data_IF_712375705364
#
_entry.id   IF_712375705364
#
_cell.length_a   1.000
_cell.length_b   1.000
_cell.length_c   1.000
_cell.angle_alpha   90.00
_cell.angle_beta   90.00
_cell.angle_gamma   90.00
#
_symmetry.space_group_name_H-M   'P 1'
#
loop_
_entity.id
_entity.type
_entity.pdbx_description
1 polymer ?
#
# COMPACT_ATOMS: atom_id res chain seq x y z
N UNK A 1 2.30 45.78 -4.73
CA UNK A 1 2.94 44.29 -5.33
C UNK A 1 3.70 44.25 -3.62
N UNK A 2 2.96 43.44 -3.17
CA UNK A 2 3.82 42.72 -1.77
C UNK A 2 5.16 41.53 -2.33
N UNK A 3 6.07 42.43 -2.19
CA UNK A 3 6.88 41.24 -2.96
C UNK A 3 7.56 40.48 -1.49
N UNK A 4 7.02 39.15 -1.52
CA UNK A 4 6.97 37.96 -0.78
C UNK A 4 9.02 37.87 -0.41
N UNK A 5 9.21 38.27 0.60
CA UNK A 5 10.50 38.18 1.09
C UNK A 5 11.61 36.78 0.60
N UNK A 6 12.94 36.47 0.49
CA UNK A 6 12.99 35.09 -0.59
C UNK A 6 12.86 34.77 0.72
N UNK A 7 12.58 33.45 0.18
CA UNK A 7 12.70 31.89 1.16
C UNK A 7 14.16 31.61 1.80
N UNK A 8 14.17 32.11 2.66
CA UNK A 8 15.53 31.64 3.25
C UNK A 8 16.06 30.24 3.62
N UNK A 9 17.24 29.81 2.90
CA UNK A 9 17.07 27.95 3.53
C UNK A 9 17.55 28.06 4.57
N UNK A 10 17.02 27.14 5.27
CA UNK A 10 17.59 26.50 6.26
C UNK A 10 19.50 26.64 6.59
N UNK A 11 19.77 26.99 7.25
CA UNK A 11 21.67 26.83 7.80
C UNK A 11 21.93 25.36 7.95
N UNK A 12 21.40 24.58 8.08
CA UNK A 12 21.60 22.90 7.80
C UNK A 12 20.82 22.43 7.50
N UNK A 13 20.88 21.54 6.34
CA UNK A 13 20.09 20.70 5.53
C UNK A 13 20.66 19.00 5.84
N UNK A 14 19.96 18.32 6.47
CA UNK A 14 20.33 16.96 6.42
C UNK A 14 20.04 15.95 5.14
N UNK A 15 20.84 15.51 4.43
CA UNK A 15 20.59 14.60 3.21
C UNK A 15 19.71 13.50 3.65
N UNK A 16 18.55 13.88 2.74
CA UNK A 16 17.77 12.43 2.78
C UNK A 16 18.31 10.97 2.10
N UNK A 17 17.64 9.75 2.87
CA UNK A 17 18.18 8.79 2.40
C UNK A 17 17.17 8.35 1.23
N UNK A 18 17.75 7.31 0.55
CA UNK A 18 16.58 6.80 -0.11
C UNK A 18 15.41 6.27 0.10
N UNK A 19 14.12 6.31 -0.68
CA UNK A 19 13.04 5.97 -0.49
C UNK A 19 12.47 6.35 1.41
N UNK A 20 13.34 7.71 1.58
CA UNK A 20 13.02 7.99 2.82
C UNK A 20 11.78 8.99 2.77
N UNK A 21 10.45 8.92 4.03
CA UNK A 21 9.13 9.33 3.81
C UNK A 21 9.98 10.92 4.35
N UNK A 22 8.72 11.48 3.70
CA UNK A 22 9.22 13.13 4.14
C UNK A 22 8.61 13.65 5.61
N UNK A 23 7.69 12.66 6.37
CA UNK A 23 7.24 12.58 8.04
C UNK A 23 9.20 12.07 8.55
N UNK A 24 9.74 11.32 8.06
CA UNK A 24 10.79 10.91 8.82
C UNK A 24 12.11 11.76 8.64
N UNK A 25 12.06 12.54 7.49
CA UNK A 25 13.25 13.24 6.86
C UNK A 25 13.05 14.38 8.01
N UNK A 26 11.60 15.04 7.75
CA UNK A 26 11.71 16.14 8.93
C UNK A 26 11.48 16.04 10.56
N UNK A 27 11.34 14.39 10.62
CA UNK A 27 11.44 14.50 12.07
C UNK A 27 13.47 14.43 12.19
N UNK A 28 13.89 13.82 11.51
CA UNK A 28 15.40 14.14 11.87
C UNK A 28 15.73 15.67 11.81
N UNK A 29 15.41 16.30 11.06
CA UNK A 29 15.97 18.01 11.00
C UNK A 29 15.01 18.89 12.60
N UNK A 30 13.78 18.51 12.48
CA UNK A 30 13.68 18.50 14.43
C UNK A 30 14.02 18.36 14.97
N UNK A 31 14.70 16.93 15.36
CA UNK A 31 15.51 16.39 16.33
C UNK A 31 17.19 17.46 16.26
N UNK A 32 17.26 17.51 14.86
CA UNK A 32 18.95 18.34 15.04
C UNK A 32 18.55 20.00 15.51
N UNK A 33 17.83 20.42 15.41
CA UNK A 33 17.03 21.44 15.65
C UNK A 33 16.50 21.85 16.89
N UNK A 34 16.12 20.91 17.72
CA UNK A 34 15.50 20.34 18.91
C UNK A 34 14.39 21.48 19.17
N UNK A 35 13.93 20.81 17.87
CA UNK A 35 11.99 21.77 17.71
C UNK A 35 10.84 20.54 17.35
N UNK A 36 9.83 20.73 17.58
CA UNK A 36 8.84 19.57 17.62
C UNK A 36 8.89 19.64 16.18
N UNK A 37 8.89 18.09 15.41
CA UNK A 37 8.68 17.82 14.11
C UNK A 37 7.19 18.14 13.53
N UNK A 38 6.16 18.24 14.07
CA UNK A 38 5.09 19.46 13.66
C UNK A 38 5.08 20.55 13.26
N UNK A 39 6.59 21.37 14.70
CA UNK A 39 6.84 22.82 14.05
C UNK A 39 7.89 23.11 13.19
N UNK A 40 8.74 22.01 12.93
CA UNK A 40 10.00 22.15 11.73
C UNK A 40 8.68 22.01 10.34
N UNK A 41 7.51 21.10 10.13
CA UNK A 41 6.80 21.12 9.14
C UNK A 41 6.55 22.45 9.08
N UNK A 42 5.91 23.01 10.17
CA UNK A 42 4.78 24.43 10.05
C UNK A 42 5.82 25.78 9.68
N UNK A 43 7.14 25.51 10.01
CA UNK A 43 8.21 26.81 9.37
C UNK A 43 8.27 26.73 7.89
N UNK A 44 7.93 25.55 7.34
CA UNK A 44 8.13 25.54 6.05
C UNK A 44 6.18 25.39 5.26
N UNK A 45 5.53 25.14 5.91
CA UNK A 45 3.94 24.72 5.33
C UNK A 45 2.80 25.54 7.02
N UNK A 46 2.85 26.63 7.14
CA UNK A 46 2.26 27.30 8.03
C UNK A 46 0.86 26.45 7.98
N UNK A 47 0.29 26.05 6.75
CA UNK A 47 -0.96 25.48 6.90
C UNK A 47 -0.87 23.98 7.37
N UNK A 48 0.22 23.54 7.61
CA UNK A 48 0.23 21.93 7.75
C UNK A 48 -0.91 21.52 9.05
N UNK A 49 -1.50 20.35 9.03
CA UNK A 49 -2.22 20.03 10.36
C UNK A 49 -1.43 18.44 10.60
N UNK A 50 -0.90 18.39 10.04
CA UNK A 50 -0.14 16.66 10.97
C UNK A 50 0.89 16.46 9.25
N UNK A 51 2.08 15.69 10.08
CA UNK A 51 3.35 15.23 9.25
C UNK A 51 2.37 14.69 8.64
N UNK A 52 2.11 13.34 8.84
CA UNK A 52 0.96 12.44 8.05
C UNK A 52 0.22 12.65 7.06
N UNK A 53 0.12 13.74 6.83
CA UNK A 53 -1.20 14.54 6.24
C UNK A 53 -0.24 15.24 4.95
N UNK A 54 1.12 15.55 5.19
CA UNK A 54 2.12 16.00 4.53
C UNK A 54 2.55 14.47 3.60
N UNK A 55 2.86 13.08 4.11
CA UNK A 55 3.32 11.97 3.31
C UNK A 55 2.54 11.71 2.72
N UNK A 56 1.11 12.01 2.78
CA UNK A 56 -0.20 11.31 1.89
C UNK A 56 -0.52 12.46 0.93
N UNK A 57 0.10 13.17 1.13
CA UNK A 57 0.03 14.52 0.04
C UNK A 57 0.69 16.09 0.13
N UNK A 58 0.44 16.37 -0.60
CA UNK A 58 1.09 17.61 -0.95
C UNK A 58 0.50 17.89 -2.20
N UNK A 59 0.49 19.27 -2.25
CA UNK A 59 0.40 20.55 -3.91
C UNK A 59 2.09 20.76 -4.50
N UNK A 60 2.19 21.01 -5.51
CA UNK A 60 2.72 21.15 -6.63
C UNK A 60 3.57 22.27 -5.75
N UNK A 61 2.41 23.62 -5.47
CA UNK A 61 3.05 24.75 -4.40
C UNK A 61 4.44 24.10 -3.11
N UNK A 62 3.36 23.04 -2.41
CA UNK A 62 4.22 22.99 -1.45
C UNK A 62 5.18 22.04 -1.74
N UNK A 63 5.13 21.30 -2.60
CA UNK A 63 6.38 20.91 -2.66
C UNK A 63 8.12 21.62 -3.39
N UNK A 64 7.65 22.50 -4.06
CA UNK A 64 8.33 23.61 -4.28
C UNK A 64 8.86 24.03 -3.29
N UNK A 65 7.53 25.21 -2.33
CA UNK A 65 8.31 25.94 -1.40
C UNK A 65 9.33 25.04 0.02
N UNK A 66 8.63 23.49 -0.31
CA UNK A 66 9.59 22.80 0.63
C UNK A 66 11.03 22.38 0.81
N UNK A 67 11.21 22.42 -1.16
CA UNK A 67 12.89 22.28 -1.93
C UNK A 67 13.08 23.63 -1.24
N UNK A 68 13.03 24.58 -1.95
CA UNK A 68 13.18 25.69 -1.79
C UNK A 68 14.06 26.07 -0.34
N UNK A 69 13.19 26.07 0.79
CA UNK A 69 13.37 26.15 1.99
C UNK A 69 14.51 25.12 2.54
N UNK A 70 14.42 23.32 2.16
CA UNK A 70 15.66 22.59 2.77
C UNK A 70 16.81 22.67 1.50
N UNK A 71 16.85 23.34 0.58
CA UNK A 71 17.87 23.66 -1.04
C UNK A 71 18.31 22.28 -0.95
N UNK A 72 16.87 21.66 -1.78
CA UNK A 72 17.30 20.31 -2.57
C UNK A 72 15.98 20.51 -3.88
N UNK A 73 15.56 19.37 -4.68
CA UNK A 73 14.92 19.88 -5.47
C UNK A 73 13.85 18.57 -5.47
N UNK A 74 12.35 19.68 -6.23
CA UNK A 74 11.06 18.99 -6.04
C UNK A 74 10.94 17.40 -6.57
N UNK A 75 11.18 17.47 -7.03
CA UNK A 75 11.27 15.46 -7.57
C UNK A 75 11.72 14.80 -6.11
N UNK A 76 13.01 15.37 -5.59
CA UNK A 76 13.15 14.38 -4.05
C UNK A 76 12.06 14.72 -3.30
N UNK A 77 11.89 16.07 -2.67
CA UNK A 77 10.17 15.46 -2.08
C UNK A 77 9.53 14.51 -2.42
N UNK A 78 9.30 15.11 -4.10
CA UNK A 78 7.99 14.08 -4.46
C UNK A 78 8.48 12.81 -4.35
N UNK A 79 9.22 12.32 -4.26
CA UNK A 79 9.74 10.47 -3.86
C UNK A 79 9.36 10.74 -2.53
N UNK A 80 9.48 11.11 -1.72
CA UNK A 80 9.21 11.33 -0.38
C UNK A 80 7.37 10.78 0.18
N UNK A 81 6.75 10.96 -0.75
CA UNK A 81 5.63 11.43 -0.07
C UNK A 81 4.37 10.01 -1.36
N UNK A 82 3.27 10.09 -0.98
CA UNK A 82 2.61 9.13 -1.34
C UNK A 82 1.51 10.00 -2.62
N UNK A 83 1.71 11.07 -2.99
CA UNK A 83 1.07 11.45 -4.17
C UNK A 83 0.65 10.90 -5.27
N UNK A 84 2.10 10.38 -5.54
CA UNK A 84 1.77 9.58 -6.87
C UNK A 84 0.97 8.63 -6.66
N UNK A 85 0.64 8.10 -5.29
CA UNK A 85 -0.26 6.66 -5.22
C UNK A 85 -1.56 6.71 -5.45
N UNK A 86 -1.41 5.63 -6.77
CA UNK A 86 -3.47 5.58 -7.36
C UNK A 86 -4.05 5.13 -6.06
N UNK A 87 -5.31 6.24 -6.18
CA UNK A 87 -6.26 5.74 -5.25
C UNK A 87 -7.01 4.53 -4.90
N UNK A 88 -6.92 3.70 -5.56
CA UNK A 88 -7.19 2.46 -5.06
C UNK A 88 -6.29 1.53 -4.51
N UNK A 89 -4.93 1.99 -4.16
CA UNK A 89 -3.89 1.68 -3.48
C UNK A 89 -3.61 2.40 -2.22
N UNK A 90 -4.29 3.28 -2.27
CA UNK A 90 -4.01 4.37 -0.69
C UNK A 90 -4.60 3.40 0.40
N UNK A 91 -5.54 2.62 0.28
CA UNK A 91 -5.74 1.88 1.81
C UNK A 91 -4.89 0.76 1.91
N UNK A 92 -4.15 0.32 1.31
CA UNK A 92 -2.80 -0.70 1.29
C UNK A 92 -1.80 0.01 1.46
N UNK A 93 -1.44 1.45 2.48
CA UNK A 93 -0.26 1.96 2.74
C UNK A 93 -1.10 2.26 4.45
N UNK A 94 -0.10 1.57 4.72
CA UNK A 94 0.19 1.38 6.61
C UNK A 94 0.43 3.03 7.16
N UNK A 95 -0.07 2.95 8.48
CA UNK A 95 -0.25 4.43 9.21
C UNK A 95 0.93 4.50 10.04
N UNK A 96 1.72 3.33 10.73
CA UNK A 96 3.21 3.06 11.02
C UNK A 96 3.98 2.03 10.22
N UNK A 97 5.19 1.85 10.08
CA UNK A 97 6.52 0.62 9.69
C UNK A 97 5.98 -0.59 9.83
N UNK A 98 5.45 -1.48 9.26
CA UNK A 98 4.88 -2.95 9.16
C UNK A 98 6.30 -3.83 8.67
N UNK A 99 6.80 -3.48 8.02
CA UNK A 99 7.98 -4.62 7.60
C UNK A 99 9.03 -3.67 7.69
N UNK A 100 10.58 -3.78 7.57
CA UNK A 100 11.94 -3.18 7.62
C UNK A 100 12.69 -4.04 6.54
N UNK A 101 14.07 -3.57 5.95
CA UNK A 101 14.84 -4.44 5.28
C UNK A 101 16.12 -4.63 6.00
N UNK A 102 16.65 -5.38 6.18
CA UNK A 102 17.79 -6.21 7.11
C UNK A 102 18.99 -5.49 6.52
N UNK A 103 19.09 -5.12 5.06
CA UNK A 103 20.17 -5.05 4.25
C UNK A 103 20.01 -3.29 3.89
N UNK A 104 18.85 -2.73 3.94
CA UNK A 104 18.81 -0.94 3.62
C UNK A 104 18.03 -0.45 4.77
N UNK A 105 17.72 -0.97 5.71
CA UNK A 105 17.19 0.02 6.95
C UNK A 105 18.22 0.22 7.72
N UNK A 106 19.03 1.69 7.82
CA UNK A 106 20.40 1.93 8.55
C UNK A 106 19.53 2.29 9.98
N UNK A 107 20.30 0.92 10.69
CA UNK A 107 19.99 0.63 12.05
C UNK A 107 20.84 1.42 13.00
N UNK A 108 21.16 2.53 12.60
CA UNK A 108 22.51 3.22 13.37
C UNK A 108 22.31 4.51 13.60
N UNK A 109 21.22 5.70 13.15
CA UNK A 109 21.15 6.99 12.68
C UNK A 109 20.07 7.21 14.14
N UNK A 110 20.04 8.28 14.74
CA UNK A 110 18.94 8.45 15.78
C UNK A 110 18.21 10.03 15.76
N UNK A 111 17.24 10.33 15.03
CA UNK A 111 15.80 9.12 15.07
C UNK A 111 16.33 8.17 13.59
N UNK A 112 16.16 6.73 14.00
CA UNK A 112 16.56 5.90 12.05
C UNK A 112 15.59 6.31 11.54
N UNK A 113 15.82 6.29 9.75
CA UNK A 113 15.13 7.37 8.98
C UNK A 113 14.02 5.79 8.31
N UNK A 114 12.85 6.07 8.36
CA UNK A 114 11.39 5.33 8.59
C UNK A 114 11.45 5.55 6.93
N UNK A 115 11.24 4.44 6.34
CA UNK A 115 11.37 4.12 4.91
C UNK A 115 10.38 4.20 4.15
N UNK A 116 9.60 4.78 2.86
CA UNK A 116 8.25 4.73 2.40
C UNK A 116 8.02 3.46 2.05
N UNK A 117 8.83 2.56 1.70
CA UNK A 117 8.44 1.03 1.22
C UNK A 117 8.19 0.50 2.38
N UNK A 118 8.57 0.88 3.50
CA UNK A 118 8.13 0.06 5.10
C UNK A 118 6.53 0.12 5.21
N UNK A 119 6.39 1.24 4.83
CA UNK A 119 4.47 1.76 4.94
C UNK A 119 3.62 0.62 3.59
N UNK A 120 4.51 0.37 2.74
CA UNK A 120 3.77 -0.64 1.72
C UNK A 120 3.20 -1.78 1.53
N UNK A 121 1.58 -1.87 2.17
CA UNK A 121 0.85 -2.76 2.21
C UNK A 121 1.17 -4.15 0.94
N UNK A 122 1.17 -3.81 0.03
CA UNK A 122 1.44 -4.93 -0.75
C UNK A 122 2.72 -5.14 -1.23
N UNK A 123 3.69 -5.04 -0.63
CA UNK A 123 4.98 -5.21 -0.43
C UNK A 123 5.97 -6.38 0.50
N UNK A 124 6.34 -7.83 -0.28
CA UNK A 124 7.39 -8.58 0.72
C UNK A 124 8.32 -8.46 0.15
N UNK A 125 8.82 -7.24 -0.53
CA UNK A 125 10.55 -7.35 -1.30
C UNK A 125 10.71 -6.30 -1.42
N UNK A 126 11.96 -5.54 -0.95
CA UNK A 126 12.32 -4.47 -0.33
C UNK A 126 12.65 -4.42 -2.18
N UNK A 127 12.51 -2.79 -2.51
CA UNK A 127 12.59 -1.68 -3.28
C UNK A 127 13.23 -1.52 -4.03
N UNK A 128 14.45 -1.80 -2.79
CA UNK A 128 16.01 -0.93 -3.10
C UNK A 128 16.88 -2.15 -3.50
N UNK A 129 16.73 -3.31 -2.77
CA UNK A 129 17.54 -4.66 -3.15
C UNK A 129 17.01 -5.52 -3.24
N UNK A 130 15.78 -5.74 -3.41
CA UNK A 130 15.38 -6.66 -3.92
C UNK A 130 15.12 -7.87 -2.74
N UNK A 131 15.54 -7.90 -1.67
CA UNK A 131 15.99 -9.13 -1.01
C UNK A 131 14.08 -8.63 0.17
N UNK A 132 13.73 -10.57 0.62
CA UNK A 132 12.81 -10.14 1.06
C UNK A 132 12.44 -9.35 2.62
N UNK A 133 11.60 -8.92 2.53
CA UNK A 133 11.06 -7.61 3.91
C UNK A 133 11.11 -8.64 5.40
N UNK A 134 11.25 -8.20 6.40
CA UNK A 134 10.87 -8.53 7.79
C UNK A 134 10.14 -8.38 8.33
N UNK A 135 9.18 -9.02 9.36
CA UNK A 135 8.03 -7.96 10.36
C UNK A 135 8.63 -7.25 11.38
N UNK A 136 8.81 -5.79 10.91
CA UNK A 136 9.12 -4.88 11.67
C UNK A 136 8.83 -4.82 13.81
N UNK A 137 8.12 -6.05 13.94
CA UNK A 137 7.61 -6.28 14.95
C UNK A 137 8.42 -7.34 15.79
N UNK A 138 9.99 -7.47 15.09
CA UNK A 138 10.43 -8.68 15.40
C UNK A 138 10.12 -9.91 15.06
N UNK A 139 8.82 -10.48 15.39
CA UNK A 139 8.01 -11.51 15.30
C UNK A 139 8.56 -12.48 13.28
N UNK A 140 9.18 -12.80 13.57
CA UNK A 140 9.78 -13.74 12.31
C UNK A 140 8.87 -14.93 12.00
N UNK A 141 8.11 -14.53 11.37
CA UNK A 141 7.23 -15.85 10.34
C UNK A 141 7.27 -16.11 9.71
N UNK A 142 7.96 -17.06 8.93
CA UNK A 142 8.22 -18.06 7.85
C UNK A 142 6.45 -17.78 7.01
N UNK A 143 6.73 -17.00 5.64
CA UNK A 143 5.21 -17.51 5.19
C UNK A 143 4.91 -18.94 4.73
N UNK A 144 3.68 -19.41 5.02
CA UNK A 144 3.35 -20.87 4.70
C UNK A 144 2.78 -21.37 3.54
N UNK A 145 2.96 -20.00 2.51
CA UNK A 145 2.81 -20.30 1.14
C UNK A 145 3.92 -20.30 0.08
N UNK A 146 5.04 -20.98 0.86
CA UNK A 146 6.24 -20.58 -0.37
C UNK A 146 6.18 -21.84 -1.90
N UNK A 147 5.16 -22.35 -2.07
CA UNK A 147 4.31 -22.76 -3.59
C UNK A 147 3.78 -21.80 -4.35
N UNK A 148 3.54 -20.53 -3.58
CA UNK A 148 2.99 -19.41 -4.39
C UNK A 148 4.16 -18.23 -4.59
N UNK A 149 5.01 -18.34 -4.31
CA UNK A 149 6.34 -17.10 -4.20
C UNK A 149 6.23 -16.46 -5.52
N UNK A 150 5.84 -17.58 -6.77
CA UNK A 150 6.41 -16.95 -7.92
C UNK A 150 5.16 -15.68 -8.37
N UNK A 151 3.87 -16.60 -8.18
CA UNK A 151 2.39 -15.74 -8.31
C UNK A 151 2.62 -14.56 -7.54
N UNK A 152 2.76 -14.83 -6.12
CA UNK A 152 3.11 -13.48 -5.62
C UNK A 152 3.96 -12.20 -5.73
N UNK A 153 4.77 -12.56 -6.53
CA UNK A 153 6.60 -11.90 -6.75
C UNK A 153 5.27 -11.35 -8.30
N UNK A 154 4.63 -11.51 -8.81
CA UNK A 154 3.77 -11.25 -10.05
C UNK A 154 2.54 -10.48 -9.29
N UNK A 155 1.42 -10.29 -8.28
CA UNK A 155 1.03 -9.70 -7.86
C UNK A 155 1.54 -8.26 -7.13
N UNK A 156 2.47 -8.46 -6.45
CA UNK A 156 3.36 -7.34 -5.96
C UNK A 156 3.69 -6.74 -7.15
N UNK A 157 4.30 -6.82 -8.32
CA UNK A 157 4.39 -6.03 -9.52
C UNK A 157 3.22 -5.38 -9.74
N UNK A 158 2.05 -6.18 -10.25
CA UNK A 158 1.07 -5.47 -10.43
C UNK A 158 0.68 -4.60 -9.70
N UNK A 159 0.61 -4.35 -8.40
CA UNK A 159 -0.22 -3.92 -7.01
C UNK A 159 1.21 -2.50 -7.31
N UNK A 160 2.27 -2.53 -7.06
CA UNK A 160 3.36 -1.64 -7.69
C UNK A 160 3.31 -0.75 -8.87
N UNK A 161 2.63 -1.21 -9.81
CA UNK A 161 2.49 -0.55 -11.16
C UNK A 161 1.63 0.59 -11.60
N UNK A 162 0.45 -0.51 -10.83
CA UNK A 162 -0.60 0.30 -10.84
C UNK A 162 -0.12 1.49 -9.73
N UNK A 163 -0.35 1.47 -8.46
CA UNK A 163 0.34 2.34 -7.39
C UNK A 163 1.41 3.53 -8.09
N UNK A 164 2.45 2.69 -8.17
CA UNK A 164 3.54 4.24 -8.13
C UNK A 164 3.43 4.80 -9.85
N UNK A 165 3.43 4.08 -10.70
CA UNK A 165 3.06 4.44 -12.01
C UNK A 165 1.90 4.47 -12.88
N UNK A 166 1.09 4.14 -12.14
CA UNK A 166 -0.34 4.36 -12.72
C UNK A 166 -0.38 3.05 -13.94
N UNK A 167 0.19 2.25 -14.36
CA UNK A 167 -0.03 0.97 -15.03
C UNK A 167 -1.17 0.32 -14.57
N UNK A 168 -2.06 0.55 -14.75
CA UNK A 168 -3.59 -0.46 -15.03
C UNK A 168 -3.24 -1.63 -15.58
N UNK A 169 -4.41 -3.05 -15.50
CA UNK A 169 -4.94 -4.13 -15.81
C UNK A 169 -6.01 -3.45 -16.82
N UNK A 170 -6.64 -5.00 -16.91
CA UNK A 170 -8.02 -4.97 -17.28
C UNK A 170 -9.16 -4.37 -15.97
N UNK A 171 -8.35 -4.44 -14.91
CA UNK A 171 -9.14 -3.76 -13.33
C UNK A 171 -8.05 -3.13 -12.69
N UNK A 172 -8.48 -2.66 -11.30
CA UNK A 172 -7.97 -2.19 -10.19
C UNK A 172 -6.72 -3.64 -9.67
N UNK A 173 -6.04 -4.08 -9.53
CA UNK A 173 -4.52 -5.24 -8.72
C UNK A 173 -5.34 -4.71 -6.92
N UNK A 174 -5.68 -3.41 -6.95
CA UNK A 174 -6.05 -3.04 -5.36
C UNK A 174 -7.57 -3.56 -5.11
N UNK A 175 -8.06 -3.20 -6.09
CA UNK A 175 -9.91 -3.30 -5.98
C UNK A 175 -9.78 -5.12 -6.05
N UNK A 176 -8.85 -6.06 -6.67
CA UNK A 176 -8.99 -7.25 -6.95
C UNK A 176 -8.67 -7.57 -5.31
N UNK A 177 -7.63 -7.15 -4.56
CA UNK A 177 -7.18 -7.41 -3.63
C UNK A 177 -8.16 -7.46 -2.25
N UNK A 178 -8.85 -6.25 -2.35
CA UNK A 178 -10.32 -5.53 -1.37
C UNK A 178 -10.80 -6.98 -1.90
N UNK A 179 -11.58 -7.00 -2.92
CA UNK A 179 -12.28 -8.10 -3.21
C UNK A 179 -12.22 -9.19 -2.54
N UNK A 180 -11.27 -9.93 -2.94
CA UNK A 180 -10.42 -10.82 -1.88
C UNK A 180 -10.47 -11.39 -1.11
N UNK A 181 -10.63 -10.21 -0.05
CA UNK A 181 -11.06 -9.88 1.27
C UNK A 181 -12.34 -9.67 1.78
N UNK A 182 -13.79 -10.14 0.99
CA UNK A 182 -14.62 -10.48 1.86
C UNK A 182 -15.09 -11.42 1.97
N UNK A 183 -15.76 -11.63 2.85
CA UNK A 183 -16.03 -12.71 3.70
C UNK A 183 -17.10 -13.49 2.77
N UNK A 184 -16.86 -14.97 2.38
CA UNK A 184 -17.77 -15.86 1.55
C UNK A 184 -19.09 -15.79 2.55
N UNK A 185 -19.01 -16.07 4.21
CA UNK A 185 -20.27 -16.72 4.78
C UNK A 185 -21.03 -14.47 5.48
N UNK A 186 -22.21 -14.47 5.14
CA UNK A 186 -22.71 -13.51 6.13
C UNK A 186 -22.29 -13.60 7.70
N UNK A 187 -22.41 -12.36 8.40
CA UNK A 187 -22.65 -12.67 9.89
C UNK A 187 -24.42 -12.09 10.04
N UNK A 188 -24.53 -12.79 11.72
CA UNK A 188 -23.89 -14.15 12.10
C UNK A 188 -24.97 -15.34 11.12
N UNK A 189 -24.06 -16.14 11.55
CA UNK A 189 -24.25 -17.77 10.71
C UNK A 189 -23.68 -18.85 11.65
N UNK A 190 -24.30 -19.81 11.54
CA UNK A 190 -24.36 -20.42 13.53
C UNK A 190 -23.42 -21.09 13.98
N UNK A 191 -23.28 -21.28 15.28
CA UNK A 191 -22.72 -21.70 16.56
C UNK A 191 -21.29 -23.17 16.22
N UNK A 192 -21.30 -23.25 15.20
CA UNK A 192 -20.95 -24.50 15.04
C UNK A 192 -19.18 -24.53 14.06
N UNK A 193 -19.06 -23.68 13.31
CA UNK A 193 -18.14 -23.47 12.53
C UNK A 193 -17.54 -22.39 12.13
N UNK A 194 -16.17 -22.39 12.48
CA UNK A 194 -15.43 -20.99 12.14
C UNK A 194 -15.33 -20.79 10.75
N UNK A 195 -16.40 -20.78 9.53
CA UNK A 195 -16.72 -20.99 8.07
C UNK A 195 -16.25 -19.05 8.26
N UNK A 196 -16.93 -18.04 9.29
CA UNK A 196 -16.96 -16.58 8.94
C UNK A 196 -15.63 -16.58 8.69
N UNK A 197 -14.80 -17.08 9.27
CA UNK A 197 -13.07 -16.28 9.21
C UNK A 197 -12.55 -16.23 7.70
N UNK A 198 -13.28 -17.12 7.01
CA UNK A 198 -12.99 -17.62 5.45
C UNK A 198 -13.23 -16.31 4.46
N UNK A 199 -11.88 -15.65 4.13
CA UNK A 199 -12.70 -14.75 2.89
C UNK A 199 -12.44 -15.60 1.75
N UNK A 200 -13.25 -15.25 0.57
CA UNK A 200 -12.98 -15.27 -0.85
C UNK A 200 -11.75 -15.30 -1.51
N UNK A 201 -10.58 -15.03 -0.97
CA UNK A 201 -9.20 -15.60 -0.82
C UNK A 201 -8.68 -17.07 -0.77
N UNK A 202 -9.61 -17.60 0.05
CA UNK A 202 -9.32 -19.37 0.35
C UNK A 202 -9.85 -20.24 -0.81
N UNK A 203 -11.38 -19.28 -1.22
CA UNK A 203 -11.18 -20.15 -2.94
C UNK A 203 -10.43 -20.32 -3.97
N UNK A 204 -9.69 -18.96 -3.84
CA UNK A 204 -8.38 -19.35 -4.72
C UNK A 204 -6.54 -19.75 -4.78
N UNK A 205 -6.89 -19.72 -3.42
CA UNK A 205 -5.85 -20.00 -2.38
C UNK A 205 -6.21 -21.33 -1.49
N UNK A 206 -5.96 -22.43 -1.99
CA UNK A 206 -7.19 -23.14 -1.25
C UNK A 206 -6.30 -23.76 0.43
N UNK A 207 -4.74 -23.70 0.26
CA UNK A 207 -4.57 -23.94 1.81
C UNK A 207 -4.69 -22.63 2.44
N UNK A 208 -5.13 -21.34 2.28
CA UNK A 208 -5.64 -20.43 3.10
C UNK A 208 -6.33 -20.41 4.26
N UNK A 209 -7.49 -21.56 4.10
CA UNK A 209 -8.40 -21.34 4.90
C UNK A 209 -8.12 -22.73 5.99
N UNK A 210 -6.86 -23.20 5.87
CA UNK A 210 -6.84 -24.56 6.85
C UNK A 210 -5.34 -23.57 7.60
N UNK A 211 -4.43 -23.06 6.98
CA UNK A 211 -3.40 -21.68 7.60
C UNK A 211 -4.86 -21.26 8.92
N UNK A 212 -5.50 -20.60 8.58
CA UNK A 212 -6.54 -19.11 9.25
C UNK A 212 -6.91 -19.87 10.37
N UNK A 213 -7.32 -21.19 10.40
CA UNK A 213 -8.31 -22.35 11.65
C UNK A 213 -7.21 -22.24 12.11
N UNK A 214 -6.07 -23.26 11.49
CA UNK A 214 -4.77 -23.59 12.74
C UNK A 214 -4.53 -22.63 13.36
N UNK A 215 -3.96 -21.53 12.98
CA UNK A 215 -3.47 -20.38 14.02
C UNK A 215 -4.62 -19.50 14.15
N UNK A 216 -5.87 -19.81 14.49
CA UNK A 216 -6.95 -19.23 15.11
C UNK A 216 -6.38 -17.40 14.64
N UNK A 217 -6.36 -17.19 13.44
CA UNK A 217 -5.97 -16.21 12.44
C UNK A 217 -7.15 -15.38 12.05
N UNK A 218 -7.00 -14.18 12.35
CA UNK A 218 -8.36 -13.01 11.94
C UNK A 218 -7.76 -12.66 10.61
N UNK A 219 -8.19 -12.66 9.23
CA UNK A 219 -7.87 -12.00 8.09
C UNK A 219 -8.41 -10.22 8.54
N UNK A 220 -8.15 -9.55 7.60
CA UNK A 220 -8.48 -7.92 7.65
C UNK A 220 -9.65 -8.11 6.63
N UNK A 221 -10.10 -6.41 6.20
CA UNK A 221 -11.86 -6.58 5.86
C UNK A 221 -10.84 -5.88 4.63
N UNK A 222 -11.96 -5.48 3.34
CA UNK A 222 -11.43 -4.83 1.99
C UNK A 222 -11.40 -4.01 2.60
N UNK A 223 -12.15 -3.02 4.16
CA UNK A 223 -11.73 -1.27 4.08
C UNK A 223 -10.13 -0.81 4.48
N UNK A 224 -9.31 -2.05 5.41
CA UNK A 224 -8.25 -2.30 5.65
C UNK A 224 -7.44 -3.53 4.99
N UNK A 225 -7.08 -3.56 4.21
CA UNK A 225 -6.81 -5.04 3.38
C UNK A 225 -5.41 -5.10 3.68
N UNK A 226 -4.62 -4.57 4.45
CA UNK A 226 -3.34 -4.80 5.07
C UNK A 226 -3.22 -6.06 5.83
N UNK A 227 -3.00 -7.34 5.01
CA UNK A 227 -2.29 -8.51 5.74
C UNK A 227 -0.93 -7.95 6.76
N UNK A 228 -0.66 -9.07 7.47
CA UNK A 228 0.53 -9.46 8.42
C UNK A 228 1.45 -9.85 7.32
N UNK A 229 2.66 -9.40 7.14
CA UNK A 229 3.91 -9.98 6.35
C UNK A 229 4.03 -11.51 5.90
N UNK A 230 3.74 -12.52 6.61
CA UNK A 230 3.91 -13.94 6.58
C UNK A 230 2.46 -14.10 5.22
N UNK A 231 1.01 -13.88 5.37
CA UNK A 231 0.10 -14.15 4.74
C UNK A 231 -0.16 -13.09 3.44
N UNK A 232 0.81 -12.06 3.25
CA UNK A 232 0.88 -11.22 2.21
C UNK A 232 0.96 -11.91 0.82
N UNK A 233 2.13 -13.21 0.67
CA UNK A 233 2.08 -13.85 -0.58
C UNK A 233 0.59 -14.69 -1.13
N UNK A 234 0.00 -15.03 -0.04
CA UNK A 234 -1.38 -15.38 -0.23
C UNK A 234 -2.09 -14.33 -1.16
N UNK A 235 -2.43 -13.23 -0.73
CA UNK A 235 -3.33 -12.47 -1.14
C UNK A 235 -2.62 -11.60 -2.37
N UNK A 236 -1.44 -11.89 -2.72
CA UNK A 236 -0.80 -11.06 -3.84
C UNK A 236 -0.80 -12.39 -4.98
N UNK A 237 -0.77 -13.61 -4.82
CA UNK A 237 -0.87 -14.84 -5.53
C UNK A 237 -1.93 -15.09 -6.28
N UNK A 238 -3.12 -14.97 -5.25
CA UNK A 238 -4.65 -14.22 -5.24
C UNK A 238 -5.21 -13.46 -6.14
N UNK A 239 -3.89 -11.99 -6.53
CA UNK A 239 -4.80 -11.11 -7.19
C UNK A 239 -4.05 -11.35 -8.63
N UNK A 240 -2.56 -12.11 -8.65
CA UNK A 240 -1.84 -12.48 -9.71
C UNK A 240 -2.79 -13.60 -10.49
N UNK A 241 -3.73 -14.51 -9.57
CA UNK A 241 -4.18 -15.50 -10.32
C UNK A 241 -5.32 -14.99 -10.96
N UNK A 242 -6.05 -14.31 -10.45
CA UNK A 242 -7.20 -13.32 -10.98
C UNK A 242 -7.50 -12.09 -11.57
N UNK A 243 -6.36 -11.61 -11.51
CA UNK A 243 -5.84 -11.06 -12.57
C UNK A 243 -5.58 -11.58 -14.24
N UNK A 244 -4.50 -12.64 -14.16
CA UNK A 244 -4.20 -13.22 -15.36
C UNK A 244 -5.48 -13.95 -15.80
N UNK A 245 -6.45 -14.81 -14.84
CA UNK A 245 -7.66 -15.41 -15.37
C UNK A 245 -8.94 -14.49 -16.23
N UNK A 246 -8.54 -13.48 -15.16
CA UNK A 246 -9.38 -12.34 -16.09
C UNK A 246 -11.25 -12.04 -15.51
N UNK A 247 -12.25 -11.15 -16.01
CA UNK A 247 -13.28 -11.63 -15.52
C UNK A 247 -14.29 -12.54 -15.29
N UNK A 248 -14.24 -13.81 -15.94
CA UNK A 248 -14.54 -14.77 -15.97
C UNK A 248 -14.08 -15.38 -14.59
N UNK A 249 -13.13 -15.40 -14.08
CA UNK A 249 -12.83 -15.46 -12.55
C UNK A 249 -13.76 -15.16 -11.41
N UNK A 250 -13.95 -13.39 -11.98
CA UNK A 250 -15.14 -13.32 -10.93
C UNK A 250 -15.92 -13.94 -10.95
N UNK A 251 -17.00 -13.72 -12.23
CA UNK A 251 -18.38 -14.69 -12.14
C UNK A 251 -18.11 -16.28 -11.77
N UNK A 252 -16.74 -16.89 -11.76
CA UNK A 252 -16.95 -18.38 -10.97
C UNK A 252 -16.79 -17.77 -9.47
N UNK A 253 -16.31 -17.18 -9.01
CA UNK A 253 -15.92 -17.04 -7.44
C UNK A 253 -17.46 -16.51 -7.20
N UNK A 254 -17.83 -15.84 -7.45
CA UNK A 254 -19.46 -15.70 -7.08
C UNK A 254 -20.55 -16.92 -6.91
N UNK A 255 -20.25 -17.80 -7.61
CA UNK A 255 -20.50 -19.27 -6.66
C UNK A 255 -20.37 -19.61 -4.91
N UNK A 256 -19.01 -18.84 -4.96
CA UNK A 256 -18.37 -19.20 -3.16
C UNK A 256 -19.02 -17.97 -2.10
N UNK A 257 -19.95 -17.53 -2.87
CA UNK A 257 -20.46 -16.71 -1.70
C UNK A 257 -21.67 -16.42 -1.51
N UNK A 258 -22.38 -16.73 -0.04
CA UNK A 258 -23.54 -16.72 0.29
C UNK A 258 -24.22 -15.37 0.69
N UNK A 259 -25.81 -15.63 0.56
CA UNK A 259 -26.07 -14.11 1.13
C UNK A 259 -26.08 -12.96 0.68
N UNK A 260 -26.02 -12.11 2.01
CA UNK A 260 -25.99 -10.56 1.25
C UNK A 260 -24.57 -10.49 0.49
N UNK A 261 -23.54 -10.83 1.21
CA UNK A 261 -22.18 -10.80 0.25
C UNK A 261 -22.00 -11.39 -0.67
N UNK A 262 -23.22 -12.14 -1.55
CA UNK A 262 -23.23 -12.82 -3.15
C UNK A 262 -23.66 -11.48 -3.72
N UNK A 263 -24.63 -10.95 -2.98
CA UNK A 263 -25.26 -9.44 -3.68
C UNK A 263 -23.84 -8.42 -3.60
N UNK A 264 -23.75 -7.99 -2.71
CA UNK A 264 -22.26 -7.15 -2.43
C UNK A 264 -21.19 -7.58 -3.56
N UNK A 265 -20.52 -8.79 -3.66
CA UNK A 265 -19.35 -9.56 -4.33
C UNK A 265 -20.36 -8.92 -6.09
N UNK A 266 -21.23 -9.51 -6.54
CA UNK A 266 -21.95 -9.35 -7.62
C UNK A 266 -21.93 -7.78 -8.07
N UNK A 267 -22.10 -6.81 -7.43
CA UNK A 267 -22.30 -5.35 -7.51
C UNK A 267 -20.89 -4.93 -7.46
N UNK A 268 -20.15 -5.20 -6.74
CA UNK A 268 -18.29 -4.71 -6.68
C UNK A 268 -17.56 -5.52 -8.22
N UNK A 269 -17.86 -6.64 -8.42
CA UNK A 269 -17.38 -7.50 -9.90
C UNK A 269 -18.07 -6.96 -10.77
N UNK A 270 -19.20 -6.83 -10.92
CA UNK A 270 -19.74 -5.88 -12.24
C UNK A 270 -19.56 -4.44 -12.25
N UNK A 271 -19.27 -3.89 -11.46
CA UNK A 271 -18.48 -2.35 -11.61
C UNK A 271 -16.94 -2.70 -11.75
N UNK A 272 -16.43 -3.59 -11.37
CA UNK A 272 -15.20 -3.65 -12.22
C UNK A 272 -14.74 -3.93 -13.22
N UNK A 273 -15.75 -4.82 -14.00
CA UNK A 273 -16.10 -5.56 -15.47
C UNK A 273 -15.98 -4.41 -16.60
N UNK A 274 -17.22 -3.54 -15.95
CA UNK A 274 -17.34 -2.94 -16.57
C UNK A 274 -16.62 -1.35 -16.68
N UNK A 275 -15.82 -0.88 -15.58
CA UNK A 275 -14.93 -0.56 -15.88
C UNK A 275 -13.89 -0.37 -16.70
N UNK A 276 -13.16 -1.86 -16.84
CA UNK A 276 -12.07 -2.44 -17.69
C UNK A 276 -12.50 -2.47 -18.97
N UNK A 277 -14.15 -2.81 -18.78
CA UNK A 277 -14.39 -2.89 -20.58
C UNK A 277 -14.52 -1.31 -21.27
N UNK A 278 -14.79 -0.29 -20.46
CA UNK A 278 -14.73 1.03 -20.97
C UNK A 278 -13.27 1.32 -21.05
N UNK A 279 -12.03 1.19 -20.27
CA UNK A 279 -10.92 0.79 -20.37
C UNK A 279 -10.42 1.00 -21.89
N UNK A 280 -10.73 -0.61 -21.89
CA UNK A 280 -10.53 -1.32 -23.47
C UNK A 280 -10.88 -0.07 -24.96
N UNK A 281 -11.91 0.46 -24.35
CA UNK A 281 -12.60 1.06 -25.68
C UNK A 281 -12.17 2.18 -26.07
N UNK A 282 -11.47 2.67 -24.76
CA UNK A 282 -11.35 3.79 -25.38
C UNK A 282 -9.37 4.33 -25.25
N UNK A 283 -8.76 2.70 -24.67
CA UNK A 283 -7.63 2.50 -25.42
C UNK A 283 -7.82 2.25 -27.12
N UNK A 284 -8.38 1.55 -27.42
CA UNK A 284 -8.78 1.08 -28.89
C UNK A 284 -8.64 2.75 -29.58
N UNK A 285 -9.47 3.42 -29.36
CA UNK A 285 -9.86 5.21 -29.77
C UNK A 285 -8.85 6.17 -29.92
N UNK A 286 -7.54 5.46 -29.35
CA UNK A 286 -6.57 6.37 -29.51
C UNK A 286 -5.44 5.67 -30.24
N UNK A 287 -5.17 4.62 -31.32
CA UNK A 287 -4.71 3.41 -31.22
C UNK A 287 -5.02 3.61 -33.56
N UNK A 288 -6.09 4.46 -33.65
CA UNK A 288 -6.90 4.85 -35.08
C UNK A 288 -6.48 6.02 -35.05
#
# INVERSE_FOLDING_TARGET
MIENPPTRQLPVCLPPHSDELLSSWISRHAAFYAVPPLLMLRHCLPEASALRAADLHLSSDQEIRLANIFGTEPAVVRRMIFTNVAQSSRRLIATRPTQVCTGCSPGLAEPAPILRSQLLGWRITCALCGNQLRDAGGRELASPFLQHRLAASYGEGLLDDEAERGIGTWTSPADIARLLLMRRVPTPVPREHDLWRFRLLGAVIPDLDHVIAERQENLPTPAKPILPLHLRPALLAGVAIVERAGPEMLRMLRGHMMGDNRVRFTDASENMIARGSKWRASSQMHLI
#
